data_IF_025501387815
#
_entry.id   IF_025501387815
#
_cell.length_a   1.000
_cell.length_b   1.000
_cell.length_c   1.000
_cell.angle_alpha   90.00
_cell.angle_beta   90.00
_cell.angle_gamma   90.00
#
_symmetry.space_group_name_H-M   'P 1'
#
loop_
_entity.id
_entity.type
_entity.pdbx_description
1 polymer ?
#
# COMPACT_ATOMS: atom_id res chain seq x y z
N UNK A 1 10.39 -13.54 -3.96
CA UNK A 1 10.61 -12.54 -3.42
C UNK A 1 9.86 -11.14 -3.98
N UNK A 2 8.55 -10.64 -3.57
CA UNK A 2 8.61 -9.50 -4.32
C UNK A 2 8.97 -8.21 -4.24
N UNK A 3 9.04 -7.37 -5.15
CA UNK A 3 9.31 -5.93 -4.91
C UNK A 3 8.42 -4.83 -4.97
N UNK A 4 8.39 -3.83 -3.86
CA UNK A 4 7.70 -2.52 -4.01
C UNK A 4 7.20 -2.16 -5.46
N UNK A 5 8.38 -1.96 -6.58
CA UNK A 5 7.93 -1.56 -7.60
C UNK A 5 7.05 -2.50 -8.69
N UNK A 6 6.96 -4.13 -8.29
CA UNK A 6 6.24 -5.31 -8.58
C UNK A 6 4.89 -5.15 -8.36
N UNK A 7 4.82 -4.21 -7.12
CA UNK A 7 3.21 -4.33 -6.56
C UNK A 7 2.59 -3.35 -7.01
N UNK A 8 2.99 -1.96 -7.02
CA UNK A 8 2.93 -0.97 -7.95
C UNK A 8 1.87 -1.47 -9.17
N UNK A 9 0.60 -0.93 -8.96
CA UNK A 9 -0.62 -0.51 -9.52
C UNK A 9 -1.36 -1.89 -10.05
N UNK A 10 -0.67 -3.10 -8.96
CA UNK A 10 -1.54 -4.28 -9.56
C UNK A 10 -2.83 -4.02 -7.90
N UNK A 11 -3.77 -5.00 -8.49
CA UNK A 11 -5.07 -4.60 -7.91
C UNK A 11 -5.10 -4.84 -6.39
N UNK A 12 -5.94 -4.52 -6.03
CA UNK A 12 -6.64 -5.30 -4.59
C UNK A 12 -7.91 -5.66 -4.63
N UNK A 13 -8.07 -6.58 -4.33
CA UNK A 13 -9.15 -7.61 -3.90
C UNK A 13 -9.87 -8.03 -2.58
N UNK A 14 -11.19 -7.77 -2.73
CA UNK A 14 -11.42 -7.62 -1.16
C UNK A 14 -11.85 -9.26 -1.05
N UNK A 15 -12.68 -9.51 -0.10
CA UNK A 15 -13.13 -10.82 0.17
C UNK A 15 -14.33 -11.59 -0.68
N UNK A 16 -14.92 -11.16 -1.05
CA UNK A 16 -15.64 -11.27 -2.54
C UNK A 16 -15.19 -11.78 -3.60
N UNK A 17 -13.75 -11.18 -3.90
CA UNK A 17 -13.26 -11.26 -5.05
C UNK A 17 -13.63 -10.06 -6.24
N UNK A 18 -13.67 -9.21 -5.31
CA UNK A 18 -14.28 -7.67 -6.51
C UNK A 18 -12.72 -7.29 -6.27
N UNK A 19 -12.52 -6.29 -7.19
CA UNK A 19 -11.28 -5.28 -7.41
C UNK A 19 -12.02 -4.42 -7.17
N UNK A 20 -11.08 -3.64 -5.98
CA UNK A 20 -11.76 -2.09 -5.52
C UNK A 20 -10.81 -1.28 -5.55
N UNK A 21 -9.18 -1.97 -6.47
CA UNK A 21 -8.44 -0.43 -6.58
C UNK A 21 -7.66 -1.27 -7.13
N UNK A 22 -6.26 0.08 -7.01
CA UNK A 22 -4.68 -0.72 -7.43
C UNK A 22 -4.02 -0.33 -6.59
N UNK A 23 -2.94 -1.10 -6.22
CA UNK A 23 -2.08 -0.61 -5.01
C UNK A 23 -1.42 0.75 -5.71
N UNK A 24 -1.13 1.94 -4.74
CA UNK A 24 0.07 2.78 -4.86
C UNK A 24 1.17 2.81 -3.71
N UNK A 25 0.95 2.73 -2.72
CA UNK A 25 2.14 2.43 -1.99
C UNK A 25 1.97 1.49 -0.58
N UNK A 26 3.04 1.56 0.23
CA UNK A 26 2.85 1.25 1.34
C UNK A 26 3.78 1.64 2.25
N UNK A 27 2.83 2.11 3.48
CA UNK A 27 3.51 2.68 4.48
C UNK A 27 4.38 1.72 5.75
N UNK A 28 5.25 1.93 6.18
CA UNK A 28 5.98 1.47 6.79
C UNK A 28 6.27 2.46 8.46
N UNK A 29 6.17 1.75 9.84
CA UNK A 29 6.61 2.92 10.75
C UNK A 29 7.75 3.01 11.24
N UNK A 30 8.41 4.05 11.30
CA UNK A 30 9.53 4.61 11.64
C UNK A 30 9.92 4.43 13.55
N UNK A 31 11.40 4.05 13.47
CA UNK A 31 11.55 4.12 14.66
C UNK A 31 11.78 2.85 15.22
N UNK A 32 11.52 1.97 13.93
CA UNK A 32 11.70 0.29 14.69
C UNK A 32 12.86 -0.07 14.56
N UNK A 33 13.43 -1.08 15.04
CA UNK A 33 15.03 -1.72 14.29
C UNK A 33 14.31 -2.34 13.32
N UNK A 34 13.37 -3.25 13.53
CA UNK A 34 12.55 -4.13 12.00
C UNK A 34 11.62 -3.73 11.46
N UNK A 35 11.61 -2.18 10.38
CA UNK A 35 10.35 -1.54 9.89
C UNK A 35 9.28 -2.85 9.60
N UNK A 36 7.94 -2.51 9.68
CA UNK A 36 6.53 -3.21 9.40
C UNK A 36 6.02 -2.35 8.35
N UNK A 37 5.40 -3.08 7.17
CA UNK A 37 4.05 -2.46 6.86
C UNK A 37 3.20 -2.61 7.90
N UNK A 38 2.58 -1.66 8.15
CA UNK A 38 1.51 -0.35 8.32
C UNK A 38 0.27 -0.17 8.29
N UNK A 39 0.47 0.11 6.79
CA UNK A 39 -1.07 0.62 6.12
C UNK A 39 -0.61 -0.02 4.87
N UNK A 40 -2.09 0.16 3.96
CA UNK A 40 -1.99 -0.04 2.09
C UNK A 40 -2.31 1.06 1.73
N UNK A 41 -2.02 1.66 0.95
CA UNK A 41 -2.48 2.88 0.01
C UNK A 41 -3.08 2.26 -1.24
N UNK A 42 -3.93 2.86 -1.62
CA UNK A 42 -4.83 1.94 -2.76
C UNK A 42 -5.64 3.12 -4.06
N UNK A 43 -5.55 3.05 -4.70
CA UNK A 43 -6.20 3.68 -5.67
C UNK A 43 -7.57 3.31 -6.07
N UNK A 44 -8.38 3.88 -5.29
CA UNK A 44 -10.08 3.84 -5.73
C UNK A 44 -10.58 4.29 -6.94
N UNK A 45 -12.14 3.51 -7.56
CA UNK A 45 -12.88 4.16 -8.51
C UNK A 45 -12.34 5.86 -9.16
N UNK A 46 -11.78 6.04 -10.02
CA UNK A 46 -11.96 7.77 -10.17
C UNK A 46 -10.52 8.02 -9.69
N UNK A 47 -9.26 7.46 -9.44
CA UNK A 47 -8.02 7.20 -8.73
C UNK A 47 -8.15 8.21 -7.46
N UNK A 48 -9.18 7.92 -6.81
CA UNK A 48 -9.61 8.30 -5.33
C UNK A 48 -8.69 7.32 -4.59
N UNK A 49 -7.45 9.10 -3.28
CA UNK A 49 -6.64 7.60 -2.60
C UNK A 49 -7.37 7.15 -1.67
N UNK A 50 -6.88 5.86 -0.92
CA UNK A 50 -7.15 5.59 0.04
C UNK A 50 -6.44 4.93 0.66
N UNK A 51 -6.84 4.95 2.02
CA UNK A 51 -5.16 4.03 2.76
C UNK A 51 -6.12 3.17 4.10
N UNK A 52 -5.51 2.13 4.16
CA UNK A 52 -6.39 1.02 5.26
C UNK A 52 -5.12 0.55 5.92
N UNK A 53 -5.29 -0.26 7.31
CA UNK A 53 -4.48 -0.76 8.16
C UNK A 53 -4.06 -2.18 7.40
N UNK A 54 -2.85 -2.18 7.11
CA UNK A 54 -2.23 -2.94 6.79
C UNK A 54 -2.42 -4.82 7.38
N UNK A 55 -2.29 -4.63 8.67
CA UNK A 55 -2.58 -6.02 9.88
C UNK A 55 -3.94 -6.46 10.07
N UNK A 56 -4.87 -5.30 9.86
CA UNK A 56 -6.18 -5.42 10.21
C UNK A 56 -6.71 -5.85 9.05
N UNK A 57 -6.62 -5.35 7.57
CA UNK A 57 -7.23 -5.65 6.40
C UNK A 57 -6.95 -6.76 5.26
N UNK A 58 -5.69 -6.68 5.85
CA UNK A 58 -4.61 -7.26 4.50
C UNK A 58 -4.62 -8.97 4.56
N UNK A 59 -5.22 -10.25 3.79
CA UNK A 59 -5.52 -11.40 3.94
C UNK A 59 -3.57 -11.80 3.63
N UNK A 60 -3.77 -11.80 2.35
CA UNK A 60 -2.61 -12.19 1.67
C UNK A 60 -1.60 -11.25 0.36
N UNK A 61 -0.94 -11.33 0.12
CA UNK A 61 -0.16 -10.70 -1.21
C UNK A 61 0.29 -11.52 -1.62
N UNK A 62 -0.10 -11.63 -3.22
CA UNK A 62 0.49 -12.62 -4.23
C UNK A 62 1.05 -11.73 -5.44
N UNK A 63 1.58 -12.49 -6.18
CA UNK A 63 1.96 -11.93 -7.65
C UNK A 63 0.71 -10.95 -8.73
N UNK A 64 -0.54 -11.17 -8.20
CA UNK A 64 -1.30 -10.78 -8.97
C UNK A 64 -2.05 -9.75 -8.23
N UNK A 65 -1.61 -9.46 -6.96
CA UNK A 65 -1.94 -7.96 -5.91
C UNK A 65 -2.33 -8.57 -4.68
N UNK A 66 -2.90 -7.65 -4.29
CA UNK A 66 -3.48 -7.68 -2.79
C UNK A 66 -4.93 -7.83 -2.14
N UNK A 67 -5.21 -9.33 -1.62
CA UNK A 67 -6.24 -10.02 -0.99
C UNK A 67 -6.32 -9.46 0.88
N UNK A 68 -7.44 -8.81 0.61
CA UNK A 68 -8.44 -8.82 1.66
C UNK A 68 -9.45 -9.07 2.75
N UNK A 69 -9.31 -9.23 3.72
CA UNK A 69 -9.63 -10.20 4.72
C UNK A 69 -11.30 -9.72 4.64
N UNK A 70 -11.79 -8.61 4.59
CA UNK A 70 -13.30 -8.16 4.48
C UNK A 70 -13.55 -7.80 3.04
N UNK A 71 -14.96 -8.05 2.77
CA UNK A 71 -15.66 -7.01 1.96
C UNK A 71 -15.21 -5.94 1.55
N UNK A 72 -15.63 -4.79 0.88
CA UNK A 72 -15.75 -3.29 0.59
C UNK A 72 -16.27 -2.67 1.46
N UNK A 73 -17.46 -2.96 1.85
CA UNK A 73 -18.46 -2.48 2.90
C UNK A 73 -18.12 -2.71 3.98
N UNK A 74 -17.12 -3.36 4.74
CA UNK A 74 -16.23 -3.74 5.94
C UNK A 74 -15.12 -2.86 6.00
N UNK A 75 -14.96 -2.24 5.59
CA UNK A 75 -13.47 -1.05 5.16
C UNK A 75 -13.65 -0.18 6.12
N UNK A 76 -12.54 0.26 6.94
CA UNK A 76 -12.67 1.71 7.04
C UNK A 76 -11.36 2.18 6.99
N UNK A 77 -11.14 3.61 6.61
CA UNK A 77 -9.90 4.42 5.86
C UNK A 77 -9.58 5.15 6.87
N UNK A 78 -8.14 4.72 7.20
CA UNK A 78 -7.00 5.16 8.26
C UNK A 78 -6.34 6.80 7.39
N UNK A 79 -5.48 7.36 8.16
CA UNK A 79 -4.88 8.59 7.55
C UNK A 79 -3.28 8.05 7.71
N UNK A 80 -2.09 8.92 7.29
CA UNK A 80 -1.10 8.70 7.30
C UNK A 80 -0.44 9.12 8.69
N UNK A 81 -0.25 8.49 9.41
CA UNK A 81 0.56 8.41 11.25
C UNK A 81 1.99 9.32 11.23
N UNK A 82 2.00 9.97 11.81
CA UNK A 82 3.26 10.84 11.65
C UNK A 82 4.51 10.13 12.36
N UNK A 83 4.50 9.20 12.94
CA UNK A 83 5.44 7.92 12.42
C UNK A 83 5.82 7.16 11.20
N UNK A 84 4.88 7.25 10.24
CA UNK A 84 4.61 6.11 9.20
C UNK A 84 5.01 7.13 7.81
N UNK A 85 5.83 6.32 7.35
CA UNK A 85 6.66 6.60 5.80
C UNK A 85 6.33 5.83 4.64
N UNK A 86 5.79 6.72 3.66
CA UNK A 86 5.09 5.91 2.36
C UNK A 86 5.93 5.59 1.38
N UNK A 87 6.38 4.37 1.20
CA UNK A 87 8.09 3.96 0.65
C UNK A 87 7.88 4.48 -1.08
N UNK A 88 6.94 4.74 -1.58
CA UNK A 88 6.78 4.51 -3.08
C UNK A 88 7.00 6.64 -3.11
N UNK A 89 6.73 6.67 -2.26
CA UNK A 89 6.55 8.45 -2.41
C UNK A 89 7.88 8.95 -2.17
N UNK A 90 8.34 8.51 -0.56
CA UNK A 90 9.44 9.04 -0.20
C UNK A 90 10.58 8.06 0.02
N UNK A 91 10.69 7.52 -0.63
CA UNK A 91 12.38 6.61 -0.75
C UNK A 91 12.39 6.54 -2.50
N UNK A 92 11.19 5.93 -3.45
CA UNK A 92 11.50 5.27 -4.47
C UNK A 92 11.72 7.16 -5.66
N UNK A 93 11.15 8.12 -4.99
CA UNK A 93 11.06 9.28 -5.33
C UNK A 93 12.48 9.52 -5.47
N UNK A 94 12.99 9.56 -4.22
CA UNK A 94 14.11 10.41 -3.58
C UNK A 94 15.31 9.76 -4.56
N UNK A 95 15.35 8.42 -4.47
CA UNK A 95 16.07 7.83 -5.29
C UNK A 95 16.51 8.04 -7.21
N UNK A 96 15.16 8.28 -7.56
CA UNK A 96 14.92 8.68 -8.63
C UNK A 96 15.43 10.25 -9.21
N UNK A 97 15.11 11.02 -8.18
CA UNK A 97 15.68 12.21 -8.34
C UNK A 97 17.39 11.95 -8.10
N UNK A 98 17.69 11.48 -6.89
CA UNK A 98 19.15 11.37 -6.84
C UNK A 98 20.05 10.98 -7.92
N UNK A 99 19.41 10.15 -8.83
CA UNK A 99 19.91 9.24 -9.71
C UNK A 99 20.20 10.27 -10.87
N UNK A 100 19.30 11.68 -11.27
CA UNK A 100 18.97 12.05 -12.01
C UNK A 100 19.74 13.47 -11.70
N UNK A 101 20.48 13.61 -10.81
CA UNK A 101 21.02 14.95 -9.72
C UNK A 101 22.53 14.79 -9.89
N UNK A 102 22.69 14.16 -10.49
CA UNK A 102 24.22 13.99 -10.62
C UNK A 102 24.59 14.18 -11.56
#
# INVERSE_FOLDING_TARGET
MLYLSQMLGEPVIDANGEKIGSISDLAIQTGEVFPRITSLAFLGPGKTPFMISWRKYVKDVTDDGIELKVDKTGIRFSYLQPDEVLLARDLLDRQIVDTQGM
#
